data_IF_969981567264
#
_entry.id   IF_969981567264
#
_cell.length_a   1.000
_cell.length_b   1.000
_cell.length_c   1.000
_cell.angle_alpha   90.00
_cell.angle_beta   90.00
_cell.angle_gamma   90.00
#
_symmetry.space_group_name_H-M   'P 1'
#
loop_
_entity.id
_entity.type
_entity.pdbx_description
1 polymer ?
#
# COMPACT_ATOMS: atom_id res chain seq x y z
N UNK A 1 6.21 -34.17 -1.86
CA UNK A 1 5.88 -33.54 -3.19
C UNK A 1 4.89 -34.60 -4.01
N UNK A 2 3.67 -33.74 -4.36
CA UNK A 2 2.64 -34.85 -4.58
C UNK A 2 1.56 -34.56 -6.02
N UNK A 3 2.23 -33.41 -6.81
CA UNK A 3 1.67 -33.62 -8.61
C UNK A 3 2.90 -32.61 -9.38
N UNK A 4 3.57 -33.31 -10.27
CA UNK A 4 3.69 -32.39 -11.30
C UNK A 4 3.07 -32.11 -12.72
N UNK A 5 3.76 -31.05 -12.97
CA UNK A 5 2.63 -30.44 -14.08
C UNK A 5 2.24 -31.84 -15.24
N UNK A 6 3.45 -32.60 -15.48
CA UNK A 6 2.71 -33.44 -16.55
C UNK A 6 2.24 -34.62 -15.66
N UNK A 7 1.71 -34.37 -14.43
CA UNK A 7 1.26 -35.73 -14.07
C UNK A 7 -0.44 -35.21 -13.88
N UNK A 8 -0.43 -33.98 -14.40
CA UNK A 8 -1.83 -33.70 -14.16
C UNK A 8 -2.11 -34.29 -16.07
N UNK A 9 -1.22 -33.73 -16.94
CA UNK A 9 -1.72 -33.95 -18.34
C UNK A 9 -1.76 -35.27 -18.57
N UNK A 10 -1.04 -36.25 -17.79
CA UNK A 10 -1.58 -37.73 -17.75
C UNK A 10 -2.77 -38.23 -16.92
N UNK A 11 -3.33 -37.42 -16.13
CA UNK A 11 -4.23 -38.08 -15.52
C UNK A 11 -5.56 -38.46 -16.06
N UNK A 12 -5.69 -40.08 -16.09
CA UNK A 12 -7.16 -40.27 -16.44
C UNK A 12 -7.90 -40.38 -15.78
N UNK A 13 -9.18 -40.04 -15.64
CA UNK A 13 -10.51 -40.18 -14.49
C UNK A 13 -11.08 -41.56 -15.08
N UNK A 14 -11.37 -42.02 -13.94
CA UNK A 14 -12.79 -43.31 -14.42
C UNK A 14 -14.18 -42.76 -14.98
N UNK A 15 -14.84 -43.56 -15.88
CA UNK A 15 -16.03 -43.25 -16.07
C UNK A 15 -16.97 -43.56 -15.26
N UNK A 16 -17.84 -42.65 -14.60
CA UNK A 16 -19.13 -43.22 -13.79
C UNK A 16 -20.56 -43.80 -14.42
N UNK A 17 -20.39 -45.27 -14.66
CA UNK A 17 -21.71 -45.57 -15.64
C UNK A 17 -22.97 -45.13 -14.80
N UNK A 18 -23.24 -45.23 -13.90
CA UNK A 18 -24.63 -45.42 -13.06
C UNK A 18 -24.60 -43.99 -11.94
N UNK A 19 -24.26 -42.76 -12.08
CA UNK A 19 -24.41 -41.60 -10.98
C UNK A 19 -23.67 -40.56 -12.22
N UNK A 20 -24.41 -39.60 -12.49
CA UNK A 20 -23.95 -38.44 -12.74
C UNK A 20 -22.84 -37.71 -12.77
N UNK A 21 -22.01 -37.48 -13.74
CA UNK A 21 -20.43 -37.16 -13.41
C UNK A 21 -20.12 -35.70 -13.99
N UNK A 22 -18.93 -35.39 -14.07
CA UNK A 22 -18.51 -33.80 -14.84
C UNK A 22 -18.76 -34.37 -16.37
N UNK A 23 -19.14 -33.22 -16.78
CA UNK A 23 -18.50 -33.55 -18.46
C UNK A 23 -17.19 -33.25 -19.08
N UNK A 24 -16.74 -34.28 -19.72
CA UNK A 24 -15.29 -34.58 -19.94
C UNK A 24 -14.50 -33.32 -20.54
N UNK A 25 -15.30 -32.57 -21.72
CA UNK A 25 -14.55 -31.39 -22.15
C UNK A 25 -14.27 -30.37 -21.52
N UNK A 26 -15.26 -30.20 -20.77
CA UNK A 26 -15.33 -29.34 -19.53
C UNK A 26 -13.62 -29.17 -18.91
N UNK A 27 -13.98 -30.83 -18.11
CA UNK A 27 -12.99 -30.98 -17.27
C UNK A 27 -11.59 -30.43 -18.48
N UNK A 28 -11.63 -31.78 -19.35
CA UNK A 28 -9.95 -31.31 -20.63
C UNK A 28 -9.69 -29.73 -20.53
N UNK A 29 -10.57 -28.95 -20.73
CA UNK A 29 -10.40 -27.55 -20.76
C UNK A 29 -10.10 -26.83 -19.57
N UNK A 30 -10.64 -27.19 -18.24
CA UNK A 30 -9.89 -26.75 -17.21
C UNK A 30 -8.98 -27.37 -16.70
N UNK A 31 -8.42 -28.71 -16.79
CA UNK A 31 -7.28 -28.90 -16.80
C UNK A 31 -6.04 -28.19 -17.46
N UNK A 32 -6.34 -27.67 -18.49
CA UNK A 32 -5.16 -27.23 -19.41
C UNK A 32 -4.92 -25.91 -18.90
N UNK A 33 -5.99 -25.40 -18.09
CA UNK A 33 -5.84 -23.54 -17.40
C UNK A 33 -4.89 -24.11 -16.26
N UNK A 34 -5.09 -25.07 -15.67
CA UNK A 34 -4.75 -25.21 -14.44
C UNK A 34 -3.12 -25.49 -14.75
N UNK A 35 -2.46 -26.17 -15.55
CA UNK A 35 -1.43 -26.59 -15.81
C UNK A 35 -0.39 -25.99 -16.30
N UNK A 36 -1.49 -24.92 -17.14
CA UNK A 36 -0.55 -23.19 -17.33
C UNK A 36 -0.31 -22.85 -16.51
N UNK A 37 -1.15 -22.44 -15.37
CA UNK A 37 -0.67 -21.64 -14.25
C UNK A 37 0.17 -22.44 -13.23
N UNK A 38 0.04 -23.53 -13.25
CA UNK A 38 0.64 -24.60 -12.25
C UNK A 38 2.43 -24.37 -12.82
N UNK A 39 2.48 -24.58 -14.18
CA UNK A 39 3.99 -23.86 -14.38
C UNK A 39 4.51 -22.44 -14.67
N UNK A 40 3.25 -21.93 -14.39
CA UNK A 40 3.91 -20.59 -14.04
C UNK A 40 4.39 -19.98 -12.64
N UNK A 41 3.56 -21.18 -11.86
CA UNK A 41 3.82 -20.56 -10.07
C UNK A 41 4.95 -21.69 -10.50
N UNK A 42 5.43 -23.12 -10.45
CA UNK A 42 6.47 -23.18 -10.19
C UNK A 42 7.76 -22.23 -11.24
N UNK A 43 7.51 -21.81 -12.13
CA UNK A 43 8.73 -20.51 -12.61
C UNK A 43 8.66 -19.36 -11.73
N UNK A 44 8.02 -18.78 -11.34
CA UNK A 44 7.72 -18.07 -10.15
C UNK A 44 8.73 -18.40 -8.92
N UNK A 45 8.41 -19.14 -8.34
CA UNK A 45 9.12 -20.38 -7.24
C UNK A 45 9.93 -19.88 -7.20
N UNK A 46 10.69 -20.56 -8.79
CA UNK A 46 12.22 -20.80 -8.91
C UNK A 46 12.82 -19.30 -9.14
N UNK A 47 12.26 -18.35 -9.70
CA UNK A 47 12.99 -16.67 -9.78
C UNK A 47 12.75 -16.64 -8.68
N UNK A 48 11.91 -16.12 -7.37
CA UNK A 48 11.64 -15.87 -6.10
C UNK A 48 12.62 -16.36 -5.55
N UNK A 49 13.27 -17.88 -5.57
CA UNK A 49 14.22 -18.47 -4.69
C UNK A 49 15.74 -17.65 -5.69
N UNK A 50 15.84 -17.76 -6.27
CA UNK A 50 17.19 -17.20 -7.12
C UNK A 50 16.90 -16.04 -6.88
N UNK A 51 16.13 -15.26 -6.60
CA UNK A 51 16.37 -13.46 -5.84
C UNK A 51 16.64 -13.77 -4.51
N UNK A 52 16.15 -14.27 -3.76
CA UNK A 52 16.35 -14.66 -2.42
C UNK A 52 18.23 -15.38 -2.39
N UNK A 53 18.31 -15.85 -3.08
CA UNK A 53 20.11 -16.66 -3.25
C UNK A 53 20.63 -15.28 -3.68
N UNK A 54 19.83 -14.52 -4.40
CA UNK A 54 21.08 -13.79 -4.89
C UNK A 54 21.11 -12.32 -3.37
N UNK A 55 19.94 -12.10 -2.84
CA UNK A 55 20.06 -11.18 -1.80
C UNK A 55 20.86 -11.62 -0.38
N UNK A 56 20.74 -13.16 -0.18
CA UNK A 56 21.31 -13.77 0.87
C UNK A 56 23.18 -13.47 0.74
N UNK A 57 23.45 -13.84 -0.80
CA UNK A 57 24.63 -13.55 -1.40
C UNK A 57 25.13 -12.24 -1.24
N UNK A 58 24.18 -11.09 -1.72
CA UNK A 58 24.66 -9.56 -1.19
C UNK A 58 24.78 -9.71 0.11
N UNK A 59 23.91 -9.81 1.42
CA UNK A 59 24.16 -9.62 2.36
C UNK A 59 25.53 -10.53 2.94
N UNK A 60 26.03 -11.56 2.29
CA UNK A 60 27.46 -12.15 2.69
C UNK A 60 28.22 -11.95 2.34
N UNK A 61 28.50 -10.65 1.38
CA UNK A 61 29.33 -10.12 0.47
C UNK A 61 29.59 -8.42 0.81
N UNK A 62 28.48 -8.06 1.84
CA UNK A 62 28.65 -6.58 2.35
C UNK A 62 27.83 -6.73 4.30
N UNK A 63 29.06 -7.67 4.41
CA UNK A 63 29.12 -7.32 6.22
C UNK A 63 29.11 -6.49 7.19
N UNK A 64 29.08 -4.90 6.53
CA UNK A 64 29.33 -3.57 7.00
C UNK A 64 28.23 -2.69 7.02
N UNK A 65 27.23 -3.33 6.57
CA UNK A 65 25.87 -2.34 6.88
C UNK A 65 25.33 -3.48 8.24
N UNK A 66 25.48 -4.74 8.89
CA UNK A 66 25.02 -4.91 10.11
C UNK A 66 26.11 -4.06 11.70
N UNK A 67 25.69 -3.53 11.94
CA UNK A 67 25.99 -2.54 13.22
C UNK A 67 25.11 -3.53 14.37
N UNK A 68 25.80 -4.36 15.07
CA UNK A 68 24.80 -4.78 15.68
C UNK A 68 24.23 -3.95 16.96
N UNK A 69 24.13 -3.23 17.07
CA UNK A 69 23.44 -2.37 18.26
C UNK A 69 21.99 -1.70 17.59
N UNK A 70 21.36 -1.25 16.75
CA UNK A 70 19.96 -1.26 15.97
C UNK A 70 18.61 -2.40 15.80
N UNK A 71 18.38 -3.42 16.66
CA UNK A 71 17.80 -4.72 16.55
C UNK A 71 17.30 -4.68 18.18
N UNK A 72 17.93 -3.36 19.12
CA UNK A 72 17.86 -3.59 20.59
C UNK A 72 16.15 -2.74 20.67
N UNK A 73 16.52 -1.77 20.11
CA UNK A 73 15.19 -1.07 19.84
C UNK A 73 13.95 -1.03 19.16
N UNK A 74 13.47 -1.85 18.30
CA UNK A 74 12.54 -1.92 17.97
C UNK A 74 11.84 -2.23 18.28
N UNK A 75 11.34 -2.93 19.38
CA UNK A 75 10.24 -3.76 20.32
C UNK A 75 10.51 -5.29 20.10
N UNK A 76 10.63 -5.93 18.98
CA UNK A 76 10.70 -7.36 19.09
C UNK A 76 11.31 -7.80 19.40
N UNK A 77 10.71 -8.07 21.00
CA UNK A 77 11.62 -9.45 21.56
C UNK A 77 10.43 -10.82 21.68
N UNK A 78 9.82 -10.56 20.92
CA UNK A 78 8.57 -11.94 21.34
C UNK A 78 7.91 -12.64 19.89
N UNK A 79 8.81 -12.80 18.97
CA UNK A 79 8.71 -14.04 18.37
C UNK A 79 9.60 -15.00 17.49
N UNK A 80 10.41 -15.40 18.60
CA UNK A 80 11.20 -16.54 17.47
C UNK A 80 9.99 -17.63 17.63
N UNK A 81 9.29 -17.66 16.83
CA UNK A 81 8.44 -18.77 15.65
C UNK A 81 9.78 -19.76 15.17
N UNK A 82 9.13 -20.99 15.65
CA UNK A 82 10.31 -22.41 15.44
C UNK A 82 9.25 -22.66 14.02
N UNK A 83 9.99 -23.39 13.19
CA UNK A 83 9.38 -23.83 11.90
C UNK A 83 8.51 -24.85 11.98
N UNK A 84 7.57 -25.12 13.15
CA UNK A 84 6.88 -26.29 13.71
C UNK A 84 5.61 -26.14 13.38
N UNK A 85 4.79 -24.91 13.26
CA UNK A 85 3.58 -25.02 13.05
C UNK A 85 3.18 -25.30 11.34
N UNK A 86 3.48 -25.55 10.28
CA UNK A 86 3.05 -25.32 9.25
C UNK A 86 2.00 -26.63 8.62
N UNK A 87 2.19 -27.47 9.53
CA UNK A 87 1.02 -28.90 9.08
C UNK A 87 0.50 -29.49 10.38
N UNK A 88 -0.85 -28.63 10.54
CA UNK A 88 -2.41 -28.88 11.58
C UNK A 88 -3.52 -29.09 10.24
N UNK A 89 -3.35 -29.94 10.26
CA UNK A 89 -4.81 -30.85 9.34
C UNK A 89 -5.94 -29.79 9.47
N UNK A 90 -6.59 -29.39 8.46
CA UNK A 90 -7.71 -28.74 8.11
C UNK A 90 -9.14 -29.62 7.94
N UNK A 91 -9.64 -29.46 9.40
CA UNK A 91 -10.64 -29.97 10.04
C UNK A 91 -11.75 -29.12 9.46
N UNK A 92 -12.96 -30.13 8.97
CA UNK A 92 -14.05 -28.97 8.09
C UNK A 92 -15.09 -28.69 9.16
N UNK A 93 -15.35 -27.39 8.90
CA UNK A 93 -16.21 -26.51 9.53
C UNK A 93 -17.79 -27.15 8.76
N UNK A 94 -18.75 -27.21 10.21
CA UNK A 94 -19.98 -27.41 10.02
C UNK A 94 -20.61 -26.67 10.70
N UNK A 95 -21.71 -25.99 9.87
CA UNK A 95 -22.47 -25.36 10.73
C UNK A 95 -23.11 -25.46 11.57
N UNK A 96 -23.28 -25.00 12.79
CA UNK A 96 -24.42 -24.56 13.41
C UNK A 96 -24.04 -23.80 14.89
N UNK A 97 -24.87 -22.41 14.27
CA UNK A 97 -25.33 -21.57 15.17
C UNK A 97 -25.13 -21.82 16.49
N UNK A 98 -24.76 -21.12 17.89
CA UNK A 98 -25.45 -20.54 18.82
C UNK A 98 -24.58 -19.18 19.32
N UNK A 99 -25.42 -18.28 19.51
CA UNK A 99 -24.43 -17.02 20.65
C UNK A 99 -24.54 -17.87 21.92
N UNK A 100 -23.41 -16.88 23.01
CA UNK A 100 -23.81 -16.59 24.02
C UNK A 100 -22.68 -16.06 24.57
N UNK A 101 -22.95 -14.47 24.87
CA UNK A 101 -21.87 -13.47 25.80
C UNK A 101 -21.95 -13.70 27.26
N UNK A 102 -20.96 -13.76 28.16
CA UNK A 102 -21.18 -13.18 29.54
C UNK A 102 -19.49 -12.76 29.68
N UNK A 103 -19.79 -11.58 30.68
CA UNK A 103 -19.23 -10.85 31.34
C UNK A 103 -19.16 -10.78 32.67
N UNK A 104 -17.94 -10.38 33.49
CA UNK A 104 -17.76 -10.48 34.41
C UNK A 104 -17.97 -11.33 35.79
N UNK A 105 -17.07 -11.42 36.90
CA UNK A 105 -15.95 -10.34 36.90
C UNK A 105 -14.99 -11.50 38.72
N UNK A 106 -14.12 -10.82 38.56
CA UNK A 106 -13.16 -10.32 40.30
C UNK A 106 -12.77 -12.04 41.26
N UNK A 107 -11.77 -11.91 41.25
CA UNK A 107 -11.00 -11.43 42.68
C UNK A 107 -9.74 -11.77 42.73
N UNK A 108 -8.76 -10.78 43.58
CA UNK A 108 -7.74 -10.81 44.43
C UNK A 108 -6.78 -12.20 44.72
N UNK A 109 -5.90 -12.38 44.65
CA UNK A 109 -4.32 -12.64 45.97
C UNK A 109 -3.25 -12.56 45.52
N UNK A 110 -2.55 -11.15 45.86
CA UNK A 110 -2.11 -10.29 47.32
C UNK A 110 -1.05 -11.62 47.65
N UNK A 111 0.51 -11.36 46.79
CA UNK A 111 1.05 -11.24 48.07
C UNK A 111 2.93 -10.64 47.83
N UNK A 112 2.93 -9.49 48.91
CA UNK A 112 3.69 -8.59 49.48
C UNK A 112 5.12 -8.51 49.01
N UNK A 113 5.37 -7.43 48.44
CA UNK A 113 6.90 -6.77 47.86
C UNK A 113 7.86 -6.71 49.74
N UNK A 114 8.94 -6.01 48.62
CA UNK A 114 9.63 -5.51 47.75
C UNK A 114 11.26 -5.73 47.22
N UNK A 115 11.68 -5.86 45.76
CA UNK A 115 13.35 -6.23 45.52
C UNK A 115 13.63 -4.94 45.02
N UNK A 116 15.04 -4.52 46.14
CA UNK A 116 15.40 -3.30 45.68
C UNK A 116 16.52 -2.90 44.60
N UNK A 117 16.08 -2.19 43.62
CA UNK A 117 17.16 -1.50 42.74
C UNK A 117 18.41 -2.00 42.78
N UNK A 118 18.92 -2.36 41.50
CA UNK A 118 20.22 -2.71 40.78
C UNK A 118 20.30 -1.84 39.58
N UNK A 119 21.18 -1.23 39.99
CA UNK A 119 22.62 -0.67 39.63
C UNK A 119 22.85 -0.31 37.98
N UNK A 120 23.48 0.48 37.55
CA UNK A 120 24.88 0.11 36.98
C UNK A 120 26.23 1.17 37.48
N UNK A 121 27.08 0.45 37.88
CA UNK A 121 29.00 0.86 37.09
C UNK A 121 29.31 1.80 37.53
N UNK A 122 30.26 1.84 38.15
CA UNK A 122 31.11 2.71 39.01
C UNK A 122 32.25 2.94 37.67
N UNK A 123 32.83 4.34 37.87
CA UNK A 123 34.13 4.62 36.78
C UNK A 123 35.10 4.23 38.10
N UNK A 124 36.35 3.55 37.32
CA UNK A 124 37.85 3.23 38.05
C UNK A 124 38.29 4.83 38.84
N UNK A 125 38.48 4.59 40.39
CA UNK A 125 38.98 5.66 40.84
C UNK A 125 40.87 5.29 39.96
N UNK A 126 41.18 6.64 39.34
CA UNK A 126 42.62 6.96 39.95
C UNK A 126 42.65 8.83 39.06
N UNK A 127 42.69 9.61 39.55
CA UNK A 127 43.11 10.61 39.91
C UNK A 127 42.96 11.73 40.68
N UNK A 128 42.74 11.87 42.22
CA UNK A 128 42.21 12.37 43.32
C UNK A 128 43.49 13.16 42.97
N UNK A 129 44.18 14.23 42.24
CA UNK A 129 44.73 15.14 42.44
C UNK A 129 43.59 16.47 43.32
N UNK A 130 43.45 15.90 44.38
CA UNK A 130 42.36 16.96 45.24
C UNK A 130 43.54 18.16 45.67
N UNK A 131 42.99 19.47 44.48
CA UNK A 131 44.34 20.35 44.61
C UNK A 131 44.38 20.78 46.32
N UNK A 132 45.42 20.45 46.43
CA UNK A 132 45.71 21.56 47.76
C UNK A 132 45.15 22.54 48.32
N UNK A 133 44.83 22.69 49.33
CA UNK A 133 44.44 24.21 49.78
C UNK A 133 45.90 24.82 49.70
N UNK A 134 45.93 26.08 48.93
CA UNK A 134 47.14 26.47 49.62
C UNK A 134 47.96 26.48 50.94
N UNK A 135 48.50 25.75 51.96
CA UNK A 135 49.07 26.00 53.43
C UNK A 135 48.92 27.70 53.05
N UNK A 136 47.84 28.85 53.11
CA UNK A 136 48.52 29.75 53.92
C UNK A 136 49.09 30.00 55.19
N UNK A 137 50.29 30.35 54.78
CA UNK A 137 51.25 30.22 56.66
C UNK A 137 50.20 31.51 56.97
N UNK A 138 49.92 30.58 57.77
CA UNK A 138 49.81 31.74 59.08
C UNK A 138 50.42 32.33 59.68
N UNK A 139 50.53 33.76 58.76
CA UNK A 139 51.59 34.65 59.12
C UNK A 139 52.50 34.44 60.57
N UNK A 140 53.30 34.36 60.53
CA UNK A 140 54.45 34.49 61.76
C UNK A 140 53.99 35.27 62.62
N UNK A 141 53.29 35.69 63.45
CA UNK A 141 53.21 37.45 64.12
C UNK A 141 54.39 37.59 64.76
N UNK A 142 55.13 38.42 64.22
CA UNK A 142 56.74 38.43 64.58
C UNK A 142 56.84 38.72 65.67
N UNK A 143 57.53 37.76 66.43
CA UNK A 143 57.85 37.56 67.76
C UNK A 143 57.77 38.97 67.64
N UNK A 144 57.94 40.34 68.43
CA UNK A 144 57.82 41.55 69.25
C UNK A 144 59.34 41.12 69.96
N UNK A 145 60.58 41.59 69.75
CA UNK A 145 61.44 41.46 71.13
C UNK A 145 61.09 41.66 72.21
N UNK A 146 61.16 40.84 72.90
CA UNK A 146 60.88 41.26 74.67
C UNK A 146 61.67 42.16 74.44
N UNK A 147 61.37 43.38 75.48
CA UNK A 147 61.89 44.43 75.81
C UNK A 147 63.39 43.54 76.66
N UNK A 148 64.23 43.62 76.48
CA UNK A 148 65.58 43.17 77.37
C UNK A 148 65.13 44.58 78.52
N UNK A 149 65.02 43.69 79.59
CA UNK A 149 65.15 44.68 81.41
C UNK A 149 66.33 44.74 81.38
N UNK A 150 67.07 45.98 81.45
CA UNK A 150 68.10 46.70 81.82
C UNK A 150 67.41 46.63 83.88
N UNK A 151 68.32 45.94 84.69
CA UNK A 151 68.35 46.10 85.46
C UNK A 151 69.14 47.07 85.87
N UNK A 152 68.27 48.66 86.28
CA UNK A 152 68.70 49.54 86.68
C UNK A 152 69.19 49.39 88.45
N UNK A 153 70.44 49.36 88.87
CA UNK A 153 71.06 49.32 90.21
C UNK A 153 70.84 50.97 90.66
N UNK A 154 69.78 50.96 91.24
CA UNK A 154 69.82 52.07 92.00
C UNK A 154 70.15 52.23 93.76
N UNK A 155 71.37 53.16 93.20
CA UNK A 155 72.05 52.97 94.82
C UNK A 155 72.12 54.69 94.39
N UNK A 156 71.48 55.55 94.85
CA UNK A 156 70.89 56.80 95.57
C UNK A 156 71.12 57.69 94.46
N UNK A 157 70.41 58.90 94.77
CA UNK A 157 70.30 60.27 95.53
C UNK A 157 69.10 60.88 94.75
N UNK A 158 68.79 61.33 96.35
CA UNK A 158 67.18 62.95 96.02
C UNK A 158 66.08 62.75 95.63
N UNK A 159 65.29 62.76 96.36
CA UNK A 159 63.71 62.05 95.74
C UNK A 159 62.52 63.42 95.17
N UNK A 160 63.36 64.48 95.09
CA UNK A 160 62.59 65.40 94.48
C UNK A 160 63.03 65.75 92.99
N UNK A 161 63.96 65.61 92.26
CA UNK A 161 64.00 65.52 90.60
C UNK A 161 64.02 64.12 90.02
N UNK A 162 64.11 63.71 90.89
CA UNK A 162 63.64 61.87 90.33
C UNK A 162 61.95 61.52 89.79
N UNK A 163 61.12 62.04 90.25
CA UNK A 163 59.98 61.93 90.49
C UNK A 163 59.31 62.76 89.77
N UNK A 164 60.62 63.99 88.61
CA UNK A 164 59.36 64.37 87.62
C UNK A 164 60.56 63.53 86.58
N UNK A 165 61.58 63.12 85.98
CA UNK A 165 62.15 61.84 85.08
C UNK A 165 61.35 60.84 85.19
N UNK A 166 60.62 60.11 86.04
CA UNK A 166 60.07 59.08 86.25
C UNK A 166 58.69 59.21 85.34
N UNK A 167 57.80 60.70 85.56
CA UNK A 167 56.48 61.02 85.27
C UNK A 167 56.81 61.25 83.65
N UNK A 168 57.88 61.76 83.19
CA UNK A 168 58.41 61.75 81.83
C UNK A 168 58.63 60.93 81.21
N UNK A 169 59.02 59.72 81.77
CA UNK A 169 59.14 58.36 81.19
C UNK A 169 58.07 57.60 81.13
N UNK A 170 56.83 57.63 82.15
CA UNK A 170 55.91 57.29 82.06
C UNK A 170 55.27 57.61 80.90
N UNK A 171 55.04 58.99 80.82
CA UNK A 171 53.81 59.65 80.09
C UNK A 171 54.63 59.46 78.28
N UNK A 172 56.34 59.40 77.91
CA UNK A 172 56.73 58.97 77.02
C UNK A 172 55.92 57.18 76.67
N UNK A 173 56.12 56.90 77.71
CA UNK A 173 55.53 55.06 77.50
C UNK A 173 54.54 55.12 76.98
N UNK A 174 53.70 55.68 77.89
CA UNK A 174 52.13 55.65 77.62
C UNK A 174 51.94 56.52 75.98
N UNK A 175 52.42 57.40 75.52
CA UNK A 175 52.25 57.63 74.19
C UNK A 175 52.93 57.07 72.72
N UNK A 176 53.99 56.28 73.56
CA UNK A 176 54.54 54.96 72.64
C UNK A 176 53.10 54.11 72.37
N UNK A 177 52.71 53.51 73.67
CA UNK A 177 51.87 52.63 73.97
C UNK A 177 50.57 53.12 72.94
N UNK A 178 50.12 54.27 72.95
CA UNK A 178 48.96 54.70 72.55
C UNK A 178 49.22 54.69 70.97
N UNK A 179 50.41 54.89 70.04
CA UNK A 179 51.16 55.41 69.15
C UNK A 179 50.82 53.42 68.48
N UNK A 180 51.31 52.87 69.04
CA UNK A 180 51.27 51.75 68.96
C UNK A 180 50.01 50.61 68.56
N UNK A 181 49.44 51.30 69.52
CA UNK A 181 47.64 50.90 69.19
C UNK A 181 47.14 51.30 68.35
N UNK A 182 47.35 52.88 67.93
CA UNK A 182 46.94 53.09 66.92
C UNK A 182 47.55 52.71 65.88
N UNK A 183 48.67 52.02 65.54
CA UNK A 183 49.13 51.57 64.58
C UNK A 183 48.63 50.23 64.03
N UNK A 184 48.33 49.46 65.36
CA UNK A 184 48.07 47.77 65.55
C UNK A 184 46.16 48.14 64.67
N UNK A 185 45.81 49.26 64.79
CA UNK A 185 44.41 49.44 64.67
C UNK A 185 43.95 49.91 63.17
N UNK A 186 45.24 50.93 62.53
CA UNK A 186 45.48 51.19 61.43
C UNK A 186 45.49 49.83 60.63
N UNK A 187 46.79 48.92 61.21
CA UNK A 187 46.70 47.94 60.33
C UNK A 187 46.17 46.91 60.66
N UNK A 188 45.58 46.38 61.42
CA UNK A 188 43.89 45.48 61.47
C UNK A 188 43.15 46.07 60.34
N UNK A 189 42.59 47.19 60.65
CA UNK A 189 42.07 47.74 59.18
C UNK A 189 42.34 47.73 58.20
N UNK A 190 43.40 48.15 57.52
CA UNK A 190 43.91 47.84 56.67
C UNK A 190 43.78 46.43 56.18
N UNK A 191 44.12 45.28 56.67
CA UNK A 191 44.13 44.79 56.13
C UNK A 191 42.50 43.19 56.20
N UNK A 192 41.68 43.93 56.98
CA UNK A 192 40.47 43.72 56.90
C UNK A 192 39.85 44.52 55.44
N UNK A 193 40.49 45.63 55.31
CA UNK A 193 40.15 46.18 53.42
C UNK A 193 40.31 45.58 53.02
N UNK A 194 41.91 45.09 52.73
CA UNK A 194 42.08 44.32 51.47
C UNK A 194 41.70 42.65 51.66
N UNK A 195 41.40 41.92 52.86
CA UNK A 195 40.49 40.83 52.87
C UNK A 195 38.92 41.29 51.89
N UNK A 196 38.75 42.39 52.34
CA UNK A 196 37.18 42.67 51.79
C UNK A 196 37.48 42.23 50.41
N UNK A 197 38.05 43.35 50.13
CA UNK A 197 38.59 43.63 48.38
C UNK A 197 38.31 42.88 47.91
N UNK A 198 39.43 41.56 48.10
CA UNK A 198 40.01 40.37 47.84
C UNK A 198 38.94 39.54 47.49
N UNK A 199 38.04 39.03 48.51
CA UNK A 199 36.69 38.22 48.53
C UNK A 199 35.62 39.14 47.88
N UNK A 200 35.47 40.37 47.84
CA UNK A 200 34.88 40.99 46.40
C UNK A 200 35.22 40.74 44.72
N UNK A 201 36.54 40.53 45.00
CA UNK A 201 36.90 40.38 43.80
C UNK A 201 36.83 38.94 43.22
N UNK A 202 37.19 38.55 44.01
CA UNK A 202 36.78 37.29 44.03
C UNK A 202 35.23 36.07 43.26
N UNK A 203 33.90 36.83 43.74
CA UNK A 203 32.83 36.82 44.05
C UNK A 203 32.67 37.42 42.45
N UNK A 204 33.14 38.59 42.23
CA UNK A 204 32.55 38.85 41.00
C UNK A 204 33.42 38.66 39.69
N UNK A 205 34.13 38.27 40.02
CA UNK A 205 34.98 37.01 38.94
C UNK A 205 34.09 35.73 38.77
N UNK A 206 33.83 35.18 40.26
CA UNK A 206 32.97 34.31 39.88
C UNK A 206 31.54 33.80 39.12
N UNK A 207 31.26 35.08 39.67
CA UNK A 207 29.75 36.03 38.74
C UNK A 207 29.67 36.04 37.50
N UNK A 208 31.12 36.74 36.96
CA UNK A 208 31.59 36.96 35.72
C UNK A 208 31.47 35.49 34.72
N UNK A 209 32.44 34.89 35.46
CA UNK A 209 32.67 33.64 35.02
C UNK A 209 31.04 32.33 34.76
N UNK A 210 30.47 32.53 35.69
CA UNK A 210 29.06 31.98 35.65
C UNK A 210 28.17 32.49 34.52
N UNK A 211 28.08 33.95 34.46
CA UNK A 211 27.32 34.60 33.30
C UNK A 211 27.56 34.10 32.11
N UNK A 212 29.07 34.30 31.90
CA UNK A 212 29.26 33.79 30.60
C UNK A 212 29.37 32.35 30.43
N UNK A 213 29.58 31.37 31.21
CA UNK A 213 28.99 29.72 31.02
C UNK A 213 27.37 29.75 31.05
N UNK A 214 26.45 30.43 31.36
CA UNK A 214 25.11 30.71 30.80
C UNK A 214 24.96 31.09 29.70
N UNK A 215 25.23 32.27 29.03
CA UNK A 215 25.27 32.78 27.91
C UNK A 215 25.62 32.06 26.83
N UNK A 216 26.91 31.42 27.11
CA UNK A 216 27.15 30.37 25.91
C UNK A 216 26.17 28.95 25.94
N UNK A 217 26.05 28.61 27.22
CA UNK A 217 24.82 27.39 27.20
C UNK A 217 23.38 28.06 26.49
N UNK A 218 23.11 28.71 26.83
CA UNK A 218 21.75 29.83 26.15
C UNK A 218 22.14 29.83 24.67
N UNK A 219 23.48 30.30 23.89
CA UNK A 219 23.51 30.42 22.35
C UNK A 219 23.27 29.37 22.17
N UNK A 220 24.08 27.93 22.39
CA UNK A 220 24.35 26.53 21.76
C UNK A 220 23.06 26.24 22.01
N UNK A 221 22.40 26.02 23.15
CA UNK A 221 21.05 25.58 23.21
C UNK A 221 20.45 26.15 21.79
N UNK A 222 20.19 27.66 21.70
CA UNK A 222 19.60 28.41 20.81
C UNK A 222 19.93 27.89 19.50
N UNK A 223 21.34 27.82 19.28
CA UNK A 223 21.60 27.41 17.67
C UNK A 223 21.27 25.51 17.14
N UNK A 224 21.30 24.73 18.10
CA UNK A 224 20.52 23.48 18.15
C UNK A 224 19.22 23.43 18.38
N UNK A 225 18.59 24.62 18.52
CA UNK A 225 17.08 24.49 18.50
C UNK A 225 16.52 25.07 17.06
N UNK A 226 17.15 26.01 16.49
CA UNK A 226 17.38 26.76 15.24
C UNK A 226 17.33 25.56 13.94
N UNK A 227 18.57 25.08 14.63
CA UNK A 227 19.06 23.68 13.15
C UNK A 227 18.05 22.72 13.36
N UNK A 228 17.53 21.91 14.67
CA UNK A 228 16.30 21.02 14.33
C UNK A 228 15.10 21.52 13.77
N UNK A 229 14.43 22.56 13.92
CA UNK A 229 13.71 23.00 13.09
C UNK A 229 14.43 23.20 11.38
N UNK A 230 14.39 24.06 11.61
CA UNK A 230 15.54 24.06 10.02
C UNK A 230 15.07 23.06 9.35
N UNK A 231 15.75 22.25 9.93
CA UNK A 231 15.70 20.33 9.42
C UNK A 231 14.95 19.62 9.36
N UNK A 232 14.16 19.98 10.84
CA UNK A 232 12.76 19.62 10.73
C UNK A 232 11.61 20.04 9.22
N UNK A 233 11.83 21.54 8.89
CA UNK A 233 10.51 21.84 7.86
C UNK A 233 11.50 21.71 6.60
N UNK A 234 12.74 21.44 6.50
CA UNK A 234 13.08 20.57 5.30
C UNK A 234 12.38 19.34 5.19
N UNK A 235 12.37 18.51 5.59
CA UNK A 235 12.14 17.27 5.21
C UNK A 235 10.35 17.15 5.50
N UNK A 236 9.56 18.23 6.13
CA UNK A 236 8.46 18.22 5.82
C UNK A 236 8.09 18.73 4.71
N UNK A 237 8.30 19.54 3.71
CA UNK A 237 8.59 20.19 2.67
C UNK A 237 8.62 19.30 1.54
N UNK A 238 10.06 18.31 1.88
CA UNK A 238 10.94 17.21 0.94
C UNK A 238 9.58 16.01 1.06
N UNK A 239 8.82 15.95 1.81
CA UNK A 239 7.78 14.98 2.05
C UNK A 239 6.70 15.13 1.64
N UNK A 240 5.99 16.53 1.42
CA UNK A 240 4.95 17.25 0.60
C UNK A 240 5.11 17.26 -0.85
N UNK A 241 6.33 17.82 -0.75
CA UNK A 241 6.72 17.37 -2.56
C UNK A 241 6.45 16.29 -3.23
N UNK A 242 7.08 15.50 -2.42
CA UNK A 242 7.53 13.85 -3.07
C UNK A 242 6.09 13.31 -2.86
N UNK A 243 5.29 13.63 -1.95
CA UNK A 243 4.13 12.86 -1.91
C UNK A 243 3.18 13.71 -2.83
N UNK A 244 3.37 15.24 -2.95
CA UNK A 244 2.17 15.88 -4.44
C UNK A 244 2.49 14.72 -5.67
N UNK A 245 4.50 15.22 -5.90
CA UNK A 245 4.82 13.98 -7.00
C UNK A 245 3.85 13.15 -7.66
N UNK A 246 4.03 12.45 -6.44
CA UNK A 246 3.35 11.19 -6.98
C UNK A 246 2.02 10.81 -7.09
N UNK A 247 1.10 11.85 -6.39
CA UNK A 247 -0.37 11.82 -6.51
C UNK A 247 -0.26 12.58 -7.91
N UNK A 248 0.20 13.62 -8.53
CA UNK A 248 0.10 13.85 -9.86
C UNK A 248 0.45 13.19 -11.16
N UNK A 249 1.53 12.37 -11.03
CA UNK A 249 2.36 11.33 -11.86
C UNK A 249 0.80 10.12 -11.62
N UNK A 250 0.69 9.26 -10.58
CA UNK A 250 -0.87 8.59 -10.32
C UNK A 250 -2.04 9.18 -11.18
N UNK A 251 -2.38 10.66 -10.97
CA UNK A 251 -3.08 11.25 -11.85
C UNK A 251 -3.09 11.30 -13.36
N UNK A 252 -2.04 11.26 -13.49
CA UNK A 252 -1.78 11.76 -15.03
C UNK A 252 -2.04 10.06 -15.51
N UNK A 253 -1.42 8.97 -14.98
CA UNK A 253 -1.62 7.79 -15.35
C UNK A 253 -2.54 7.31 -15.63
N UNK A 254 -3.22 7.25 -15.10
CA UNK A 254 -5.23 7.29 -14.69
C UNK A 254 -5.83 7.83 -15.43
N UNK A 255 -5.27 9.02 -15.73
CA UNK A 255 -6.50 9.96 -16.92
C UNK A 255 -5.84 9.46 -18.12
N UNK A 256 -4.40 9.14 -18.54
CA UNK A 256 -4.25 8.11 -19.33
C UNK A 256 -4.65 7.07 -19.78
N UNK A 257 -4.65 5.84 -19.02
CA UNK A 257 -5.06 4.85 -18.92
C UNK A 257 -6.90 4.91 -19.50
N UNK A 258 -7.91 5.81 -18.93
CA UNK A 258 -9.02 6.12 -19.03
C UNK A 258 -8.57 6.71 -20.62
N UNK A 259 -8.35 7.83 -21.04
CA UNK A 259 -8.52 7.91 -22.45
C UNK A 259 -8.13 7.18 -23.85
N UNK A 260 -7.19 6.21 -23.39
CA UNK A 260 -6.72 4.80 -24.25
C UNK A 260 -7.94 3.86 -24.27
N UNK A 261 -8.57 3.75 -22.98
CA UNK A 261 -9.55 3.05 -22.78
C UNK A 261 -11.41 3.14 -23.74
N UNK A 262 -11.02 5.09 -23.39
CA UNK A 262 -12.58 5.79 -24.65
C UNK A 262 -12.07 5.67 -25.85
N UNK A 263 -11.18 5.79 -25.88
CA UNK A 263 -10.02 5.34 -27.74
C UNK A 263 -10.40 4.31 -28.41
N UNK A 264 -10.45 3.68 -27.54
CA UNK A 264 -10.83 1.79 -27.76
C UNK A 264 -11.69 1.60 -28.25
N UNK A 265 -12.60 1.85 -27.12
CA UNK A 265 -13.73 1.68 -26.62
C UNK A 265 -14.94 2.31 -28.13
N UNK A 266 -13.78 3.70 -28.55
CA UNK A 266 -14.85 4.14 -29.58
C UNK A 266 -14.53 3.56 -30.80
N UNK A 267 -13.13 3.16 -30.98
CA UNK A 267 -12.72 2.26 -32.26
C UNK A 267 -13.53 1.02 -32.66
N UNK A 268 -13.66 0.40 -31.92
CA UNK A 268 -14.79 -0.81 -31.22
C UNK A 268 -16.26 -0.62 -31.59
N UNK A 269 -16.93 0.74 -31.13
CA UNK A 269 -18.24 0.32 -31.77
C UNK A 269 -18.19 1.47 -33.07
N UNK A 270 -17.49 1.61 -33.63
CA UNK A 270 -17.32 2.57 -34.81
C UNK A 270 -16.97 1.07 -36.02
N UNK A 271 -16.30 0.14 -35.89
CA UNK A 271 -16.19 -0.71 -36.04
C UNK A 271 -17.19 -1.60 -36.54
N UNK A 272 -17.87 -1.76 -35.15
CA UNK A 272 -19.51 -2.50 -34.93
C UNK A 272 -20.35 -2.03 -35.54
N UNK A 273 -20.37 -0.87 -35.82
CA UNK A 273 -21.18 0.02 -36.47
C UNK A 273 -21.19 0.10 -38.03
N UNK A 274 -19.92 -0.33 -38.56
CA UNK A 274 -19.57 -0.33 -40.17
C UNK A 274 -20.05 -1.53 -40.51
N UNK A 275 -19.76 -3.03 -39.76
CA UNK A 275 -19.82 -3.81 -40.15
C UNK A 275 -21.19 -4.24 -39.67
N UNK A 276 -22.20 -3.85 -39.11
CA UNK A 276 -23.89 -3.94 -39.14
C UNK A 276 -24.34 -3.10 -40.34
N UNK A 277 -23.64 -2.14 -40.43
CA UNK A 277 -24.00 -1.39 -41.97
C UNK A 277 -23.43 -1.81 -43.09
N UNK A 278 -22.43 -3.14 -43.51
CA UNK A 278 -22.32 -3.60 -44.29
C UNK A 278 -23.09 -4.64 -44.40
N UNK A 279 -23.72 -5.82 -43.39
CA UNK A 279 -24.41 -7.04 -42.98
C UNK A 279 -25.82 -6.28 -43.47
N UNK A 280 -26.63 -5.11 -43.04
CA UNK A 280 -27.55 -4.47 -43.47
C UNK A 280 -27.53 -4.43 -44.74
N UNK A 281 -26.84 -3.57 -45.45
CA UNK A 281 -27.08 -3.60 -46.83
C UNK A 281 -26.46 -5.34 -47.77
N UNK A 282 -26.09 -6.03 -47.40
CA UNK A 282 -26.03 -6.98 -48.06
C UNK A 282 -27.00 -8.22 -47.91
N UNK A 283 -27.53 -7.63 -47.09
CA UNK A 283 -28.84 -8.59 -46.79
C UNK A 283 -30.31 -8.00 -46.85
N UNK A 284 -30.15 -6.39 -48.04
CA UNK A 284 -31.31 -5.74 -48.49
C UNK A 284 -30.93 -5.90 -49.93
N UNK A 285 -30.02 -6.06 -50.26
CA UNK A 285 -29.45 -6.16 -51.80
C UNK A 285 -29.34 -7.88 -52.18
N UNK A 286 -29.43 -9.00 -50.97
CA UNK A 286 -29.99 -10.07 -51.36
C UNK A 286 -31.31 -10.66 -51.45
N UNK A 287 -32.38 -9.47 -50.55
CA UNK A 287 -33.77 -9.52 -50.28
C UNK A 287 -34.43 -9.20 -52.07
N UNK A 288 -33.53 -7.92 -52.56
CA UNK A 288 -33.87 -7.21 -53.47
C UNK A 288 -33.87 -8.14 -54.98
N UNK A 289 -32.54 -8.91 -55.33
CA UNK A 289 -32.34 -10.20 -56.05
C UNK A 289 -33.28 -11.42 -55.75
N UNK A 290 -33.57 -11.44 -54.86
CA UNK A 290 -34.49 -12.82 -54.09
C UNK A 290 -35.99 -12.63 -54.66
N UNK A 291 -36.38 -11.23 -54.91
CA UNK A 291 -37.43 -10.78 -54.81
C UNK A 291 -37.80 -10.64 -56.55
N UNK A 292 -36.57 -9.91 -56.87
CA UNK A 292 -36.55 -9.56 -58.57
C UNK A 292 -36.89 -11.39 -59.29
N UNK A 293 -35.74 -12.04 -58.76
CA UNK A 293 -35.95 -13.79 -58.93
C UNK A 293 -37.21 -14.40 -59.11
N UNK A 294 -38.20 -13.85 -57.36
CA UNK A 294 -38.89 -14.51 -57.58
C UNK A 294 -40.35 -13.96 -58.59
N UNK A 295 -40.41 -12.49 -58.80
CA UNK A 295 -41.33 -11.85 -59.96
C UNK A 295 -41.16 -12.59 -61.32
N UNK A 296 -39.81 -12.86 -61.73
CA UNK A 296 -39.56 -13.47 -62.91
C UNK A 296 -39.61 -14.70 -63.18
N UNK A 297 -39.80 -15.32 -62.27
CA UNK A 297 -39.94 -16.78 -62.42
C UNK A 297 -42.09 -16.64 -62.17
N UNK A 298 -42.67 -16.18 -61.00
CA UNK A 298 -43.80 -15.99 -61.26
C UNK A 298 -44.33 -15.53 -62.87
N UNK A 299 -44.07 -14.38 -63.27
CA UNK A 299 -43.91 -13.93 -64.65
C UNK A 299 -43.86 -15.00 -65.51
N UNK A 300 -42.89 -15.74 -65.71
CA UNK A 300 -42.74 -16.92 -66.76
C UNK A 300 -42.99 -17.82 -66.17
N UNK A 301 -43.88 -18.10 -65.42
CA UNK A 301 -44.62 -19.46 -65.04
C UNK A 301 -46.35 -19.25 -65.48
N UNK A 302 -46.17 -17.96 -64.82
CA UNK A 302 -48.05 -17.38 -65.48
C UNK A 302 -47.91 -17.91 -67.10
N UNK A 303 -46.80 -17.20 -67.57
CA UNK A 303 -46.80 -16.70 -69.51
C UNK A 303 -47.13 -18.58 -69.77
N UNK A 304 -46.51 -19.15 -69.14
CA UNK A 304 -46.77 -20.90 -69.65
C UNK A 304 -47.84 -21.60 -69.36
N UNK A 305 -48.42 -20.86 -68.09
CA UNK A 305 -49.43 -21.31 -68.08
C UNK A 305 -50.76 -21.05 -68.80
N UNK A 306 -50.81 -19.57 -69.23
CA UNK A 306 -51.75 -18.49 -69.73
C UNK A 306 -51.61 -19.65 -70.99
N UNK A 307 -50.48 -20.13 -71.63
CA UNK A 307 -50.06 -20.53 -73.10
C UNK A 307 -50.98 -22.35 -73.05
N UNK A 308 -50.76 -22.54 -71.94
CA UNK A 308 -51.51 -23.86 -71.69
C UNK A 308 -53.01 -24.01 -71.58
N UNK A 309 -53.64 -23.15 -71.21
CA UNK A 309 -54.69 -22.23 -71.28
C UNK A 309 -55.27 -22.07 -72.65
N UNK A 310 -54.95 -21.53 -73.20
CA UNK A 310 -55.42 -21.19 -74.61
C UNK A 310 -55.01 -22.36 -75.69
N UNK A 311 -54.17 -23.40 -75.47
CA UNK A 311 -53.90 -24.28 -75.89
C UNK A 311 -55.33 -25.24 -75.96
N UNK A 312 -55.60 -25.34 -74.69
CA UNK A 312 -56.35 -26.39 -73.95
C UNK A 312 -57.51 -25.44 -74.13
N UNK A 313 -58.01 -24.47 -74.38
CA UNK A 313 -59.30 -23.13 -74.87
C UNK A 313 -59.93 -23.84 -76.40
N UNK A 314 -58.52 -23.98 -77.04
CA UNK A 314 -58.61 -24.31 -78.29
C UNK A 314 -59.05 -25.82 -78.72
N UNK A 315 -58.41 -26.99 -77.54
CA UNK A 315 -58.63 -27.71 -77.76
C UNK A 315 -60.19 -28.77 -77.24
N UNK A 316 -61.26 -27.57 -76.31
CA UNK A 316 -61.85 -27.85 -76.13
C UNK A 316 -62.82 -27.80 -77.56
N UNK A 317 -62.77 -26.15 -77.94
CA UNK A 317 -63.57 -25.95 -79.49
C UNK A 317 -63.18 -27.06 -80.56
N UNK A 318 -62.08 -27.47 -80.65
CA UNK A 318 -62.20 -28.33 -81.78
C UNK A 318 -63.08 -29.77 -81.61
N UNK A 319 -63.11 -30.29 -79.93
CA UNK A 319 -63.84 -31.37 -79.79
C UNK A 319 -64.97 -31.34 -79.10
N UNK A 320 -65.71 -30.23 -79.40
CA UNK A 320 -66.67 -29.64 -79.90
C UNK A 320 -67.58 -29.55 -80.86
N UNK A 321 -66.31 -28.89 -81.47
CA UNK A 321 -67.09 -29.14 -83.39
C UNK A 321 -67.26 -30.53 -83.89
N UNK A 322 -66.15 -31.20 -83.19
CA UNK A 322 -66.10 -32.74 -83.73
C UNK A 322 -67.39 -33.06 -83.00
N UNK A 323 -67.63 -33.35 -81.95
CA UNK A 323 -69.03 -33.57 -81.35
C UNK A 323 -70.11 -33.40 -81.82
N UNK A 324 -70.46 -32.21 -82.54
CA UNK A 324 -71.54 -31.34 -83.29
C UNK A 324 -71.33 -32.18 -84.48
N UNK A 325 -70.45 -32.36 -85.36
CA UNK A 325 -70.41 -33.00 -86.69
C UNK A 325 -70.55 -34.21 -86.71
N UNK A 326 -69.98 -34.95 -85.84
CA UNK A 326 -70.44 -36.27 -85.36
C UNK A 326 -71.64 -37.03 -84.50
N UNK A 327 -72.32 -36.09 -83.95
CA UNK A 327 -74.08 -36.27 -83.67
C UNK A 327 -75.00 -35.77 -84.78
N UNK A 328 -74.35 -34.67 -85.77
CA UNK A 328 -75.06 -34.77 -86.92
C UNK A 328 -74.71 -35.84 -87.89
N UNK A 329 -73.56 -36.19 -88.16
CA UNK A 329 -73.49 -37.53 -89.12
C UNK A 329 -74.11 -38.62 -88.27
N UNK A 330 -74.25 -38.82 -87.29
CA UNK A 330 -74.76 -40.29 -86.40
C UNK A 330 -76.07 -39.65 -86.75
N UNK A 331 -76.82 -38.78 -86.82
CA UNK A 331 -78.60 -38.33 -86.66
C UNK A 331 -78.74 -38.91 -88.65
N UNK A 332 -77.83 -37.94 -89.37
CA UNK A 332 -78.26 -38.23 -91.03
C UNK A 332 -77.95 -39.75 -90.96
N UNK A 333 -77.08 -40.83 -90.42
CA UNK A 333 -76.93 -42.53 -90.82
C UNK A 333 -78.03 -42.81 -90.17
N UNK A 334 -78.58 -42.53 -89.22
CA UNK A 334 -79.86 -43.31 -88.58
C UNK A 334 -81.01 -42.63 -88.99
N UNK A 335 -81.38 -41.22 -89.40
CA UNK A 335 -82.35 -41.08 -90.65
C UNK A 335 -82.73 -41.81 -91.90
N UNK A 336 -80.94 -42.26 -92.43
CA UNK A 336 -80.93 -42.72 -93.62
C UNK A 336 -81.52 -44.39 -93.64
N UNK A 337 -80.84 -45.10 -92.19
CA UNK A 337 -81.31 -46.46 -92.19
C UNK A 337 -82.60 -46.29 -92.02
N UNK A 338 -83.70 -45.40 -91.15
CA UNK A 338 -84.69 -45.49 -90.84
C UNK A 338 -85.55 -45.41 -91.98
N UNK A 339 -85.09 -44.42 -93.36
CA UNK A 339 -85.66 -44.07 -94.74
C UNK A 339 -85.83 -45.62 -95.64
N UNK A 340 -84.13 -46.06 -95.12
CA UNK A 340 -84.05 -47.78 -96.02
C UNK A 340 -85.43 -48.61 -95.52
N UNK A 341 -85.38 -48.85 -94.23
CA UNK A 341 -86.29 -49.61 -93.86
C UNK A 341 -87.55 -49.36 -93.91
N UNK A 342 -87.60 -47.54 -94.18
CA UNK A 342 -89.33 -47.16 -94.45
C UNK A 342 -89.64 -47.75 -96.07
N UNK A 343 -88.65 -47.52 -97.02
CA UNK A 343 -88.49 -47.89 -98.52
C UNK A 343 -89.03 -49.51 -98.54
N UNK A 344 -88.16 -50.33 -97.52
CA UNK A 344 -88.02 -51.59 -97.86
C UNK A 344 -89.35 -52.03 -97.25
N UNK A 345 -90.05 -51.40 -96.43
CA UNK A 345 -91.47 -51.63 -95.68
C UNK A 345 -92.40 -51.29 -96.63
N UNK A 346 -92.32 -50.10 -97.44
CA UNK A 346 -93.06 -49.75 -98.03
C UNK A 346 -93.27 -50.45 -99.46
N UNK A 347 -91.72 -50.89 -100.26
CA UNK A 347 -91.58 -52.34 -101.51
C UNK A 347 -92.61 -53.10 -100.99
N UNK A 348 -92.18 -53.87 -99.97
CA UNK A 348 -92.95 -55.01 -98.56
C UNK A 348 -94.89 -54.78 -98.72
N UNK A 349 -95.20 -53.19 -98.38
CA UNK A 349 -96.66 -53.09 -98.47
C UNK A 349 -97.20 -52.73 -100.21
N UNK A 350 -96.08 -52.99 -100.67
CA UNK A 350 -96.60 -52.38 -102.18
C UNK A 350 -96.82 -53.51 -102.87
N UNK A 351 -95.69 -54.43 -102.63
CA UNK A 351 -95.51 -55.94 -102.99
C UNK A 351 -97.16 -57.12 -102.16
N UNK A 352 -97.15 -56.65 -101.04
CA UNK A 352 -98.50 -57.67 -100.39
C UNK A 352 -100.24 -56.81 -100.97
N UNK A 353 -99.84 -55.26 -101.26
CA UNK A 353 -100.78 -55.22 -101.70
C UNK A 353 -101.75 -55.04 -103.50
N UNK A 354 -100.73 -55.99 -104.16
CA UNK A 354 -101.15 -55.82 -105.38
C UNK A 354 -101.76 -57.56 -105.82
N UNK A 355 -102.48 -57.99 -104.85
CA UNK A 355 -102.78 -59.64 -104.48
C UNK A 355 -104.06 -59.46 -104.28
N UNK A 356 -105.03 -58.33 -104.40
CA UNK A 356 -106.18 -58.10 -104.30
C UNK A 356 -107.19 -57.78 -105.80
#
# INVERSE_FOLDING_TARGET
>A
MALTPDDLLNKEFPETKFRPGYEKDAVDDFLDDVVVEFRRLIQENEDLKAQVAALEEQLEEHPANLEPDELKDAGLSGYAGTAAEVTGTFAPITEDSEAEAEVEPEASEETDAPESEEQPEAPSAQDSAVTAYPEYPLGTRPAQPAPEVQTVDESGADADGVASTATGVLAMAQKLHDQYVAEGEQTRAAYIAEGEQTRAAYIAEGEQTRAAYISEGEETRAAYISEGETTREQYITEGEQTRAAYISEGETTRDQYIAEGEKTRAEYIAEAERKRAEIVTEAETRAENMIEEAELTSSRTLAVLERKKADLETKVSELTSFERDYRARLKDYIEGQLADLNSRGSIEKEATGAEL
#
